data_IF_532828954635
#
_entry.id   IF_532828954635
#
_cell.length_a   1.000
_cell.length_b   1.000
_cell.length_c   1.000
_cell.angle_alpha   90.00
_cell.angle_beta   90.00
_cell.angle_gamma   90.00
#
_symmetry.space_group_name_H-M   'P 1'
#
loop_
_entity.id
_entity.type
_entity.pdbx_description
1 polymer ?
#
# COMPACT_ATOMS: atom_id res chain seq x y z
N UNK A 1 15.58 7.49 -3.57
CA UNK A 1 15.68 7.02 -4.74
C UNK A 1 14.41 6.75 -5.63
N UNK A 2 13.49 7.02 -6.32
CA UNK A 2 12.40 7.01 -6.87
C UNK A 2 12.00 5.72 -7.70
N UNK A 3 11.14 4.76 -7.61
CA UNK A 3 11.14 3.99 -8.18
C UNK A 3 9.75 4.06 -9.07
N UNK A 4 9.45 3.60 -9.97
CA UNK A 4 7.69 3.71 -10.84
C UNK A 4 7.93 1.65 -11.50
N UNK A 5 6.77 1.54 -10.75
CA UNK A 5 6.61 0.08 -11.54
C UNK A 5 5.23 -0.10 -12.24
N UNK A 6 4.90 -0.86 -13.16
CA UNK A 6 3.88 -1.18 -13.76
C UNK A 6 2.77 -2.47 -13.15
N UNK A 7 1.77 -2.70 -13.50
CA UNK A 7 0.97 -3.51 -12.95
C UNK A 7 -0.03 -3.78 -11.67
N UNK A 8 -0.38 -4.44 -11.47
CA UNK A 8 -1.32 -4.73 -10.33
C UNK A 8 -0.81 -3.93 -9.16
N UNK A 9 -1.57 -2.91 -8.58
CA UNK A 9 -0.92 -1.75 -7.78
C UNK A 9 -0.34 -2.49 -6.52
N UNK A 10 -1.20 -3.05 -6.05
CA UNK A 10 -1.02 -3.63 -4.35
C UNK A 10 -0.18 -5.19 -4.67
N UNK A 11 -0.08 -5.57 -5.48
CA UNK A 11 0.69 -6.99 -5.94
C UNK A 11 2.20 -6.36 -6.17
N UNK A 12 2.26 -5.63 -6.52
CA UNK A 12 3.67 -4.79 -7.01
C UNK A 12 4.28 -4.11 -5.24
N UNK A 13 3.40 -3.20 -4.91
CA UNK A 13 3.93 -3.10 -3.85
C UNK A 13 4.16 -3.82 -2.93
N UNK A 14 4.11 -5.27 -2.20
CA UNK A 14 3.89 -6.35 -1.71
C UNK A 14 4.97 -6.81 -2.04
N UNK A 15 5.23 -7.50 -3.50
CA UNK A 15 6.35 -8.27 -4.11
C UNK A 15 7.70 -7.30 -3.82
N UNK A 16 7.45 -6.28 -4.15
CA UNK A 16 8.43 -5.16 -3.97
C UNK A 16 9.32 -4.98 -2.72
N UNK A 17 8.80 -4.67 -1.70
CA UNK A 17 8.51 -4.52 -0.42
C UNK A 17 9.59 -5.79 -0.04
N UNK A 18 8.89 -7.36 -0.28
CA UNK A 18 9.92 -8.54 -0.16
C UNK A 18 10.45 -8.64 -0.52
N UNK A 19 10.88 -8.25 -2.18
CA UNK A 19 12.33 -8.65 -2.53
C UNK A 19 13.10 -7.78 -2.36
N UNK A 20 12.88 -6.49 -1.79
CA UNK A 20 14.14 -5.43 -1.85
C UNK A 20 14.25 -5.70 0.21
N UNK A 21 13.47 -6.63 0.90
CA UNK A 21 13.67 -6.90 2.12
C UNK A 21 13.18 -5.40 2.49
N UNK A 22 12.30 -5.03 2.61
CA UNK A 22 11.63 -3.54 3.62
C UNK A 22 11.33 -4.26 4.92
N UNK A 23 11.47 -3.54 5.85
CA UNK A 23 11.28 -3.62 6.99
C UNK A 23 9.31 -3.06 7.48
N UNK A 24 9.24 -2.28 6.50
CA UNK A 24 7.90 -1.32 7.01
C UNK A 24 7.62 -0.75 5.67
N UNK A 25 6.26 -0.58 5.36
CA UNK A 25 5.24 -0.28 4.36
C UNK A 25 4.34 1.10 4.76
N UNK A 26 4.51 2.18 4.61
CA UNK A 26 4.03 3.30 4.91
C UNK A 26 3.22 3.97 3.62
N UNK A 27 1.52 3.76 4.00
CA UNK A 27 0.59 4.08 2.79
C UNK A 27 -0.44 5.37 3.38
N UNK A 28 -0.97 6.01 2.48
CA UNK A 28 -1.40 7.19 2.75
C UNK A 28 -3.06 6.03 2.42
N UNK A 29 -3.82 7.05 3.70
CA UNK A 29 -5.48 6.55 3.63
C UNK A 29 -6.48 6.73 2.72
N UNK A 30 -5.87 8.11 1.89
CA UNK A 30 -6.74 8.93 1.00
C UNK A 30 -7.03 7.92 -0.25
N UNK A 31 -7.98 7.93 -0.63
CA UNK A 31 -8.70 7.53 -2.32
C UNK A 31 -9.07 8.86 -3.13
N UNK A 32 -8.91 9.01 -4.17
CA UNK A 32 -9.63 10.33 -5.22
C UNK A 32 -11.35 9.57 -5.29
N UNK A 33 -12.12 10.31 -4.39
CA UNK A 33 -13.45 10.00 -4.94
C UNK A 33 -14.64 9.93 -3.77
N UNK A 34 -15.47 9.93 -3.31
CA UNK A 34 -17.29 9.81 -2.48
C UNK A 34 -17.16 9.43 -1.57
N UNK A 35 -15.43 8.46 -1.07
CA UNK A 35 -15.55 7.57 -0.19
C UNK A 35 -14.68 8.44 1.11
N UNK A 36 -15.95 9.05 1.39
CA UNK A 36 -15.72 10.35 3.05
C UNK A 36 -15.19 9.39 4.29
N UNK A 37 -14.05 9.81 4.59
CA UNK A 37 -13.76 9.98 5.95
C UNK A 37 -13.52 8.91 6.78
N UNK A 38 -13.91 7.75 6.38
CA UNK A 38 -13.37 6.37 7.44
C UNK A 38 -13.16 4.78 6.64
N UNK A 39 -12.47 5.20 5.62
CA UNK A 39 -12.37 3.56 4.95
C UNK A 39 -10.75 3.90 4.30
N UNK A 40 -10.42 2.32 4.54
CA UNK A 40 -8.93 2.58 3.48
C UNK A 40 -9.20 2.65 2.62
N UNK A 41 -8.20 3.03 1.48
CA UNK A 41 -8.62 3.12 -0.31
C UNK A 41 -8.45 1.82 -0.14
N UNK A 42 -8.76 1.09 -1.89
CA UNK A 42 -8.99 -0.12 -2.18
C UNK A 42 -7.56 -0.77 -2.14
N UNK A 43 -6.76 0.01 -2.50
CA UNK A 43 -5.05 -0.27 -2.87
C UNK A 43 -4.60 -0.30 -1.33
N UNK A 44 -4.92 0.33 -0.38
CA UNK A 44 -4.29 0.07 0.98
C UNK A 44 -4.94 -1.21 1.77
N UNK A 45 -5.83 -1.05 1.53
CA UNK A 45 -6.53 -2.27 2.23
C UNK A 45 -6.32 -3.50 1.48
N UNK A 46 -5.69 -3.36 0.64
CA UNK A 46 -5.86 -4.90 -0.03
C UNK A 46 -3.98 -5.09 0.44
N UNK A 47 -2.70 -4.10 0.55
CA UNK A 47 -2.12 -4.25 0.92
C UNK A 47 -1.95 -4.40 2.44
N UNK A 48 -2.90 -3.90 3.42
CA UNK A 48 -2.83 -4.25 4.98
C UNK A 48 -3.14 -5.95 4.97
N UNK A 49 -4.55 -5.98 4.02
CA UNK A 49 -4.50 -7.66 4.25
C UNK A 49 -3.51 -8.20 3.65
N UNK A 50 -2.82 -8.65 2.96
CA UNK A 50 -1.95 -9.23 2.22
C UNK A 50 -0.47 -9.52 2.67
N UNK A 51 0.27 -8.42 2.82
CA UNK A 51 1.12 -8.37 3.09
C UNK A 51 1.85 -8.96 4.19
N UNK A 52 2.93 -9.53 3.93
CA UNK A 52 4.17 -9.97 5.08
C UNK A 52 4.76 -8.93 6.14
N UNK A 53 5.13 -7.82 5.34
CA UNK A 53 5.81 -6.53 5.96
C UNK A 53 4.71 -5.91 6.63
N UNK A 54 5.09 -5.03 8.36
CA UNK A 54 4.32 -4.40 9.14
C UNK A 54 3.91 -3.31 7.97
N UNK A 55 2.40 -2.84 7.70
CA UNK A 55 2.09 -1.39 7.28
C UNK A 55 1.28 -0.48 8.16
N UNK A 56 1.78 0.56 7.97
CA UNK A 56 1.92 1.79 8.28
C UNK A 56 0.54 2.44 7.82
N UNK A 57 -0.09 3.03 8.29
CA UNK A 57 -1.44 4.00 7.57
C UNK A 57 -1.21 5.21 8.32
N UNK A 58 -1.24 6.55 7.51
CA UNK A 58 -1.58 7.70 7.56
C UNK A 58 -2.65 8.45 7.09
N UNK A 59 -3.30 9.31 8.19
CA UNK A 59 -4.32 10.43 7.37
C UNK A 59 -4.15 11.49 7.12
#
# INVERSE_FOLDING_TARGET
KKKILFGHEAKRIIDFAQKQRFDLIVMGARGRGIMKQMFLGSVSNTVVHNSKIPVLIIK
#
